data_IF_503118499658
#
_entry.id   IF_503118499658
#
_cell.length_a   1.000
_cell.length_b   1.000
_cell.length_c   1.000
_cell.angle_alpha   90.00
_cell.angle_beta   90.00
_cell.angle_gamma   90.00
#
_symmetry.space_group_name_H-M   'P 1'
#
loop_
_entity.id
_entity.type
_entity.pdbx_description
1 polymer ?
#
# COMPACT_ATOMS: atom_id res chain seq x y z
N UNK A 1 -13.16 11.48 9.85
CA UNK A 1 -12.34 10.17 10.87
C UNK A 1 -12.33 9.15 9.55
N UNK A 2 -10.63 9.00 9.99
CA UNK A 2 -10.00 7.83 8.67
C UNK A 2 -10.78 6.87 9.06
N UNK A 3 -11.63 6.03 8.85
CA UNK A 3 -12.23 4.87 9.59
C UNK A 3 -11.32 3.29 9.00
N UNK A 4 -9.84 3.22 9.69
CA UNK A 4 -9.21 2.57 9.11
C UNK A 4 -8.53 1.36 10.43
N UNK A 5 -9.08 0.33 9.98
CA UNK A 5 -9.37 -0.93 11.46
C UNK A 5 -7.70 -1.01 11.80
N UNK A 6 -6.72 -1.18 10.24
CA UNK A 6 -5.83 -1.48 10.68
C UNK A 6 -4.61 -1.21 11.35
N UNK A 7 -3.45 -1.38 12.01
CA UNK A 7 -2.72 -1.05 12.82
C UNK A 7 -1.07 -0.75 11.80
N UNK A 8 0.07 -0.33 12.37
CA UNK A 8 1.22 0.22 11.57
C UNK A 8 1.84 -1.48 11.28
N UNK A 9 1.53 -2.22 12.26
CA UNK A 9 1.97 -3.50 12.25
C UNK A 9 1.33 -4.21 11.29
N UNK A 10 -0.09 -4.13 11.65
CA UNK A 10 -0.93 -4.85 10.44
C UNK A 10 -0.39 -4.67 9.27
N UNK A 11 -0.04 -3.51 8.67
CA UNK A 11 0.10 -2.69 7.55
C UNK A 11 1.46 -3.34 7.28
N UNK A 12 2.02 -3.68 8.00
CA UNK A 12 3.79 -3.64 7.53
C UNK A 12 3.80 -5.60 7.51
N UNK A 13 3.00 -6.07 8.09
CA UNK A 13 2.67 -7.61 7.91
C UNK A 13 2.18 -7.64 6.32
N UNK A 14 1.21 -7.35 6.79
CA UNK A 14 0.71 -7.22 5.08
C UNK A 14 0.98 -6.78 4.01
N UNK A 15 2.02 -5.56 3.74
CA UNK A 15 3.04 -5.32 3.00
C UNK A 15 4.34 -6.22 2.60
N UNK A 16 4.50 -6.90 3.80
CA UNK A 16 5.66 -8.34 3.77
C UNK A 16 5.05 -9.32 3.02
N UNK A 17 4.15 -9.89 3.63
CA UNK A 17 2.79 -11.24 2.99
C UNK A 17 3.05 -10.95 1.25
N UNK A 18 2.48 -9.53 0.79
CA UNK A 18 2.94 -9.94 -0.57
C UNK A 18 3.76 -9.18 -1.74
N UNK A 19 5.09 -8.91 -0.70
CA UNK A 19 6.54 -9.02 -1.31
C UNK A 19 6.93 -7.95 -1.36
N UNK A 20 6.44 -6.32 -0.88
CA UNK A 20 6.53 -5.11 -1.20
C UNK A 20 6.49 -3.81 0.40
N UNK A 21 7.41 -3.33 0.43
CA UNK A 21 8.34 -2.20 1.36
C UNK A 21 7.11 -1.14 1.78
N UNK A 22 6.25 -1.19 0.87
CA UNK A 22 5.50 0.59 1.07
C UNK A 22 4.47 0.22 0.20
N UNK A 23 3.10 1.21 0.76
CA UNK A 23 1.67 1.14 0.19
C UNK A 23 2.29 1.50 -1.63
N UNK A 24 3.33 2.74 -2.02
CA UNK A 24 3.82 3.08 -3.08
C UNK A 24 3.57 1.89 -4.09
N UNK A 25 4.60 0.86 -3.58
CA UNK A 25 5.02 -0.32 -4.62
C UNK A 25 3.81 -1.29 -5.03
N UNK A 26 2.56 -1.17 -4.23
CA UNK A 26 1.44 -2.05 -4.38
C UNK A 26 0.84 -0.90 -5.55
N UNK A 27 1.42 0.24 -6.00
CA UNK A 27 0.76 0.88 -7.38
C UNK A 27 1.39 1.05 -8.35
N UNK A 28 2.83 0.32 -8.69
CA UNK A 28 4.00 0.07 -9.55
C UNK A 28 3.08 -0.57 -10.76
N UNK A 29 2.26 -1.27 -10.90
CA UNK A 29 1.96 -1.58 -12.01
C UNK A 29 1.27 -1.14 -13.11
N UNK A 30 0.47 0.12 -12.33
CA UNK A 30 -0.28 1.22 -12.44
C UNK A 30 0.36 2.17 -13.28
N UNK A 31 0.15 2.51 -14.81
CA UNK A 31 0.86 3.53 -15.71
C UNK A 31 0.95 4.79 -14.67
N UNK A 32 2.08 5.35 -15.02
CA UNK A 32 2.23 6.73 -14.08
C UNK A 32 1.24 8.12 -14.90
N UNK A 33 0.57 7.64 -15.89
CA UNK A 33 -0.28 9.14 -16.63
C UNK A 33 -1.83 8.76 -16.16
N UNK A 34 -1.85 7.46 -15.43
CA UNK A 34 -3.18 6.76 -15.06
C UNK A 34 -3.06 6.79 -13.26
N UNK A 35 -2.22 7.34 -12.99
CA UNK A 35 -2.42 7.38 -11.14
C UNK A 35 -2.66 9.00 -10.99
N UNK A 36 -3.64 9.11 -9.77
CA UNK A 36 -3.87 10.42 -9.10
C UNK A 36 -2.49 10.98 -8.55
N UNK A 37 -1.66 11.99 -8.52
CA UNK A 37 -1.02 12.30 -7.86
C UNK A 37 -1.88 13.52 -6.97
#
# INVERSE_FOLDING_TARGET
MRYLPHTEEDITSMLRTVGVEDMDDLFSPVPPDCRMG
#
